data_IF_106931738904
#
_entry.id   IF_106931738904
#
_cell.length_a   1.000
_cell.length_b   1.000
_cell.length_c   1.000
_cell.angle_alpha   90.00
_cell.angle_beta   90.00
_cell.angle_gamma   90.00
#
_symmetry.space_group_name_H-M   'P 1'
#
loop_
_entity.id
_entity.type
_entity.pdbx_description
1 polymer ?
#
# COMPACT_ATOMS: atom_id res chain seq x y z
N UNK A 1 0.35 23.22 5.29
CA UNK A 1 1.13 23.79 6.21
C UNK A 1 1.07 25.58 6.25
N UNK A 2 0.84 26.01 4.79
CA UNK A 2 0.98 27.25 4.92
C UNK A 2 -0.33 27.92 4.99
N UNK A 3 -1.40 27.33 4.86
CA UNK A 3 -2.93 28.09 4.62
C UNK A 3 -3.49 27.75 6.26
N UNK A 4 -2.80 26.54 7.55
CA UNK A 4 -3.51 26.29 8.74
C UNK A 4 -2.67 28.06 9.24
N UNK A 5 -1.47 27.91 8.75
CA UNK A 5 -0.68 29.08 9.98
C UNK A 5 -1.05 30.57 9.52
N UNK A 6 -1.68 30.36 8.02
CA UNK A 6 -2.41 31.81 8.00
C UNK A 6 -3.74 31.98 8.99
N UNK A 7 -4.75 30.56 8.56
CA UNK A 7 -5.57 30.54 9.49
C UNK A 7 -5.84 31.25 10.94
N UNK A 8 -4.42 30.21 11.42
CA UNK A 8 -4.12 30.59 12.75
C UNK A 8 -3.69 32.12 13.15
N UNK A 9 -2.79 32.79 12.37
CA UNK A 9 -2.54 33.77 12.53
C UNK A 9 -4.08 34.85 11.99
N UNK A 10 -5.16 35.10 11.39
CA UNK A 10 -6.07 35.56 11.31
C UNK A 10 -6.88 35.48 12.62
N UNK A 11 -7.01 34.27 13.33
CA UNK A 11 -7.82 33.70 14.34
C UNK A 11 -7.09 34.54 15.70
N UNK A 12 -5.91 34.50 15.33
CA UNK A 12 -5.05 35.30 16.66
C UNK A 12 -5.27 36.72 16.88
N UNK A 13 -5.40 37.45 15.16
CA UNK A 13 -5.85 39.07 15.34
C UNK A 13 -6.76 39.46 15.54
N UNK A 14 -8.05 38.40 15.30
CA UNK A 14 -9.39 38.57 15.88
C UNK A 14 -9.55 38.61 17.41
N UNK A 15 -8.71 38.02 18.06
CA UNK A 15 -8.77 37.99 19.36
C UNK A 15 -7.93 39.28 20.03
N UNK A 16 -7.60 39.80 19.37
CA UNK A 16 -7.46 41.64 20.07
C UNK A 16 -7.94 42.09 19.66
N UNK A 17 -8.99 42.33 18.91
CA UNK A 17 -9.85 43.44 18.96
C UNK A 17 -10.78 43.82 19.77
N UNK A 18 -11.43 45.11 20.50
CA UNK A 18 -12.15 45.63 21.36
C UNK A 18 -13.57 44.64 20.90
N UNK A 19 -13.90 43.84 22.41
CA UNK A 19 -14.88 43.29 22.70
C UNK A 19 -16.21 43.65 21.66
N UNK A 20 -16.68 44.92 21.87
CA UNK A 20 -17.64 45.44 20.93
C UNK A 20 -17.17 45.60 19.25
N UNK A 21 -16.46 45.37 18.48
CA UNK A 21 -15.64 44.81 17.31
C UNK A 21 -15.89 43.80 17.38
N UNK A 22 -15.85 42.84 17.80
CA UNK A 22 -15.57 40.87 17.65
C UNK A 22 -16.73 40.72 17.59
N UNK A 23 -18.12 41.01 17.96
CA UNK A 23 -19.15 40.39 17.72
C UNK A 23 -19.80 40.63 16.38
N UNK A 24 -20.00 41.81 15.37
CA UNK A 24 -19.78 42.42 14.15
C UNK A 24 -18.92 41.55 13.10
N UNK A 25 -17.87 41.55 13.56
CA UNK A 25 -16.92 40.98 12.87
C UNK A 25 -17.20 39.16 12.53
N UNK A 26 -17.87 38.54 14.07
CA UNK A 26 -18.41 37.05 14.02
C UNK A 26 -19.38 36.86 13.66
N UNK A 27 -20.36 38.13 13.04
CA UNK A 27 -21.96 38.44 12.66
C UNK A 27 -21.32 38.44 10.88
N UNK A 28 -20.29 39.05 10.61
CA UNK A 28 -20.56 39.05 9.03
C UNK A 28 -19.72 37.61 8.62
N UNK A 29 -18.64 36.95 9.36
CA UNK A 29 -18.18 35.85 9.10
C UNK A 29 -19.28 35.16 8.71
N UNK A 30 -19.93 34.58 9.62
CA UNK A 30 -21.21 33.73 9.92
C UNK A 30 -22.25 34.11 8.46
N UNK A 31 -22.24 35.17 8.33
CA UNK A 31 -23.56 35.83 7.30
C UNK A 31 -22.35 35.21 5.80
N UNK A 32 -21.17 35.62 5.79
CA UNK A 32 -20.73 35.01 4.48
C UNK A 32 -20.43 33.25 4.37
N UNK A 33 -20.97 32.62 5.16
CA UNK A 33 -21.15 31.44 4.79
C UNK A 33 -22.34 30.60 4.82
N UNK A 34 -23.28 31.54 5.31
CA UNK A 34 -24.40 31.10 4.64
C UNK A 34 -24.97 31.42 2.97
N UNK A 35 -24.50 32.26 2.40
CA UNK A 35 -24.95 32.57 0.87
C UNK A 35 -24.43 31.13 0.07
N UNK A 36 -23.22 30.67 0.28
CA UNK A 36 -22.89 29.46 -0.65
C UNK A 36 -23.94 28.30 -0.14
N UNK A 37 -24.64 28.00 0.36
CA UNK A 37 -25.59 26.99 0.29
C UNK A 37 -27.02 26.96 -0.19
N UNK A 38 -26.69 28.43 -0.22
CA UNK A 38 -28.02 28.96 -0.88
C UNK A 38 -28.18 28.63 -2.54
N UNK A 39 -27.23 29.38 -2.79
CA UNK A 39 -26.99 29.07 -4.67
C UNK A 39 -27.28 27.32 -5.38
N UNK A 40 -26.48 26.57 -4.23
CA UNK A 40 -26.80 24.78 -4.68
C UNK A 40 -27.54 24.28 -4.50
N UNK A 41 -28.60 24.70 -3.23
CA UNK A 41 -29.90 24.50 -3.06
C UNK A 41 -31.07 24.84 -3.99
N UNK A 42 -30.89 25.86 -5.12
CA UNK A 42 -31.46 26.36 -5.88
C UNK A 42 -31.36 25.52 -7.34
N UNK A 43 -30.16 25.32 -7.54
CA UNK A 43 -29.40 23.99 -8.50
C UNK A 43 -30.60 23.00 -8.42
N UNK A 44 -29.91 22.01 -6.87
CA UNK A 44 -30.55 21.29 -6.74
C UNK A 44 -32.05 20.83 -6.82
N UNK A 45 -32.73 21.42 -6.43
CA UNK A 45 -34.62 21.50 -6.64
C UNK A 45 -34.68 22.02 -8.20
N UNK A 46 -33.70 22.46 -8.88
CA UNK A 46 -34.25 22.73 -9.95
C UNK A 46 -35.18 21.12 -10.83
N UNK A 47 -35.87 21.34 -11.59
CA UNK A 47 -36.21 20.47 -13.03
C UNK A 47 -35.40 20.82 -14.09
N UNK A 48 -35.00 21.52 -14.28
CA UNK A 48 -34.40 21.63 -15.97
C UNK A 48 -32.99 20.71 -15.35
N UNK A 49 -32.62 19.68 -16.09
CA UNK A 49 -31.54 18.53 -16.01
C UNK A 49 -30.69 18.90 -17.15
N UNK A 50 -30.82 19.86 -17.50
CA UNK A 50 -29.52 20.69 -18.58
C UNK A 50 -29.10 21.75 -17.81
N UNK A 51 -29.71 22.13 -17.44
CA UNK A 51 -29.18 23.26 -15.95
C UNK A 51 -28.72 22.29 -15.08
N UNK A 52 -29.02 21.35 -14.61
CA UNK A 52 -28.34 20.53 -13.62
C UNK A 52 -27.00 20.04 -13.84
N UNK A 53 -26.75 19.79 -15.32
CA UNK A 53 -25.63 19.28 -15.60
C UNK A 53 -24.48 19.70 -16.30
N UNK A 54 -24.83 21.49 -16.98
CA UNK A 54 -23.89 22.42 -16.38
C UNK A 54 -23.81 22.75 -15.60
N UNK A 55 -24.13 22.83 -14.37
CA UNK A 55 -24.13 23.35 -13.05
C UNK A 55 -23.12 22.55 -12.37
N UNK A 56 -23.39 21.04 -12.49
CA UNK A 56 -22.31 19.80 -12.30
C UNK A 56 -21.26 19.47 -12.67
N UNK A 57 -20.93 20.31 -14.02
CA UNK A 57 -19.51 20.71 -14.94
C UNK A 57 -18.74 21.55 -14.38
N UNK A 58 -19.69 22.79 -14.00
CA UNK A 58 -19.20 24.15 -13.39
C UNK A 58 -18.35 23.94 -11.80
N UNK A 59 -19.01 22.81 -11.25
CA UNK A 59 -18.50 22.29 -9.95
C UNK A 59 -17.62 22.02 -10.17
N UNK A 60 -17.67 20.82 -10.97
CA UNK A 60 -16.30 20.00 -11.52
C UNK A 60 -15.25 20.68 -11.64
N UNK A 61 -14.99 21.33 -12.56
CA UNK A 61 -13.87 22.29 -12.73
C UNK A 61 -13.86 23.34 -12.18
N UNK A 62 -14.37 24.18 -10.83
CA UNK A 62 -14.23 24.72 -9.75
C UNK A 62 -13.34 23.40 -8.35
N UNK A 63 -13.48 22.58 -8.85
CA UNK A 63 -12.88 21.49 -8.23
C UNK A 63 -14.29 21.22 -6.60
N UNK A 64 -15.20 21.57 -6.73
CA UNK A 64 -16.54 21.58 -5.94
C UNK A 64 -16.92 20.14 -6.02
N UNK A 65 -15.89 18.96 -5.92
CA UNK A 65 -16.43 17.55 -6.33
C UNK A 65 -17.76 17.09 -5.39
N UNK A 66 -17.54 17.38 -4.11
CA UNK A 66 -18.88 17.08 -3.53
C UNK A 66 -20.32 17.55 -3.75
N UNK A 67 -20.63 18.81 -4.66
CA UNK A 67 -21.30 19.48 -5.20
C UNK A 67 -21.77 18.42 -6.79
N UNK A 68 -20.66 18.48 -7.42
CA UNK A 68 -20.75 17.75 -8.46
C UNK A 68 -21.36 16.40 -8.62
N UNK A 69 -20.46 15.45 -7.45
CA UNK A 69 -21.02 14.34 -7.50
C UNK A 69 -22.69 14.27 -6.98
N UNK A 70 -23.02 14.78 -6.02
CA UNK A 70 -24.17 15.23 -5.97
C UNK A 70 -25.59 15.46 -7.27
N UNK A 71 -25.23 16.22 -7.79
CA UNK A 71 -25.95 16.56 -9.20
C UNK A 71 -25.55 15.28 -10.22
N UNK A 72 -24.44 14.67 -10.67
CA UNK A 72 -24.30 13.70 -11.24
C UNK A 72 -24.93 12.42 -10.73
N UNK A 73 -24.75 11.70 -9.24
CA UNK A 73 -25.75 10.80 -8.91
C UNK A 73 -27.12 11.43 -9.42
N UNK A 74 -27.68 12.52 -9.34
CA UNK A 74 -29.39 12.98 -9.38
C UNK A 74 -29.53 12.55 -11.19
N UNK A 75 -28.42 13.15 -11.78
CA UNK A 75 -28.26 12.59 -13.44
C UNK A 75 -28.17 11.56 -14.09
N UNK A 76 -27.49 10.61 -13.07
CA UNK A 76 -26.86 9.69 -13.56
C UNK A 76 -27.95 8.87 -14.72
N UNK A 77 -28.87 8.19 -13.73
CA UNK A 77 -30.68 7.55 -14.37
C UNK A 77 -30.72 8.30 -15.58
N UNK A 78 -31.02 9.49 -15.39
CA UNK A 78 -31.77 10.54 -16.44
C UNK A 78 -31.28 10.72 -17.95
N UNK A 79 -29.50 10.75 -17.54
CA UNK A 79 -28.70 10.47 -18.70
C UNK A 79 -28.23 9.19 -19.82
N UNK A 80 -28.57 8.13 -18.59
CA UNK A 80 -28.42 6.59 -19.53
C UNK A 80 -28.68 6.54 -20.55
N UNK A 81 -28.06 5.90 -21.40
CA UNK A 81 -28.21 5.86 -23.14
C UNK A 81 -28.19 7.03 -23.72
N UNK A 82 -27.90 8.14 -23.05
CA UNK A 82 -27.51 9.70 -24.09
C UNK A 82 -26.50 9.85 -24.54
N UNK A 83 -25.79 10.56 -25.87
CA UNK A 83 -24.36 10.80 -25.71
C UNK A 83 -23.59 11.03 -24.16
N UNK A 84 -24.07 12.22 -23.96
CA UNK A 84 -23.42 12.48 -22.92
C UNK A 84 -23.32 11.74 -21.75
N UNK A 85 -23.40 10.66 -21.38
CA UNK A 85 -23.80 9.91 -20.51
C UNK A 85 -22.33 9.18 -19.80
N UNK A 86 -21.64 9.17 -21.53
CA UNK A 86 -20.02 8.58 -21.09
C UNK A 86 -19.13 9.54 -20.78
N UNK A 87 -19.66 11.17 -20.64
CA UNK A 87 -18.20 11.87 -19.98
C UNK A 87 -19.06 12.26 -18.66
N UNK A 88 -20.28 12.46 -18.32
CA UNK A 88 -21.02 12.50 -16.78
C UNK A 88 -20.37 11.32 -16.12
N UNK A 89 -20.57 10.07 -16.71
CA UNK A 89 -19.88 8.70 -15.78
C UNK A 89 -18.49 9.46 -15.54
N UNK A 90 -17.54 9.13 -16.60
CA UNK A 90 -16.80 9.78 -15.80
C UNK A 90 -16.07 10.65 -14.89
N UNK A 91 -16.69 11.62 -15.19
CA UNK A 91 -17.24 12.78 -14.27
C UNK A 91 -17.06 11.94 -12.84
N UNK A 92 -18.24 11.52 -12.78
CA UNK A 92 -18.69 11.02 -11.78
C UNK A 92 -17.81 9.75 -11.24
N UNK A 93 -16.93 9.19 -11.32
CA UNK A 93 -16.40 8.43 -11.33
C UNK A 93 -14.83 9.47 -10.47
N UNK A 94 -14.54 10.19 -11.11
CA UNK A 94 -13.42 11.58 -10.69
C UNK A 94 -14.07 12.16 -9.13
N UNK A 95 -14.94 12.45 -9.14
CA UNK A 95 -16.04 13.13 -7.99
C UNK A 95 -15.47 12.11 -6.87
N UNK A 96 -16.10 10.91 -6.81
CA UNK A 96 -15.49 10.03 -6.01
C UNK A 96 -13.98 9.81 -5.40
N UNK A 97 -13.30 10.23 -6.69
CA UNK A 97 -11.69 9.64 -6.18
C UNK A 97 -11.38 10.87 -5.69
N UNK A 98 -11.65 12.08 -6.07
CA UNK A 98 -11.07 13.00 -5.38
C UNK A 98 -11.32 13.67 -4.19
N UNK A 99 -12.74 12.73 -3.72
CA UNK A 99 -13.42 13.11 -2.63
C UNK A 99 -13.21 12.10 -1.34
N UNK A 100 -12.21 10.70 -1.53
CA UNK A 100 -11.25 9.51 -1.38
C UNK A 100 -12.36 8.53 -0.97
N UNK A 101 -13.49 8.67 -1.03
CA UNK A 101 -14.42 7.34 -1.79
C UNK A 101 -14.43 6.73 -2.33
N UNK A 102 -13.14 5.91 -1.84
CA UNK A 102 -12.69 4.63 -2.47
C UNK A 102 -13.38 3.69 -3.25
N UNK A 103 -13.84 2.98 -2.34
CA UNK A 103 -14.95 2.34 -2.35
C UNK A 103 -15.82 2.51 -3.62
N UNK A 104 -16.68 3.60 -3.72
CA UNK A 104 -17.68 3.97 -4.68
C UNK A 104 -16.30 3.97 -5.94
N UNK A 105 -15.38 4.66 -6.00
CA UNK A 105 -14.65 5.22 -6.92
C UNK A 105 -14.18 3.84 -7.75
N UNK A 106 -13.92 3.22 -6.73
CA UNK A 106 -13.27 1.82 -7.74
C UNK A 106 -14.59 1.14 -8.33
N UNK A 107 -15.61 0.92 -7.85
CA UNK A 107 -17.46 0.46 -8.48
C UNK A 107 -17.30 1.10 -9.88
N UNK A 108 -17.34 2.97 -9.40
CA UNK A 108 -17.64 3.64 -11.02
C UNK A 108 -16.69 3.60 -12.33
N UNK A 109 -15.55 3.36 -11.64
CA UNK A 109 -14.12 2.75 -12.82
C UNK A 109 -13.93 1.54 -13.53
N UNK A 110 -15.01 0.61 -12.66
CA UNK A 110 -14.79 -0.94 -12.78
C UNK A 110 -16.18 -0.91 -13.98
N UNK A 111 -17.34 -0.11 -13.45
CA UNK A 111 -18.70 0.03 -14.21
C UNK A 111 -18.38 0.46 -15.37
N UNK A 112 -17.63 1.62 -15.36
CA UNK A 112 -17.38 2.50 -16.70
C UNK A 112 -17.02 1.82 -17.80
N UNK A 113 -15.89 0.93 -17.30
CA UNK A 113 -15.24 0.08 -18.58
C UNK A 113 -15.96 -1.52 -18.53
N UNK A 114 -17.15 -1.94 -18.35
CA UNK A 114 -18.34 -2.39 -18.89
C UNK A 114 -19.50 -1.77 -19.43
N UNK A 115 -19.61 -0.84 -18.98
CA UNK A 115 -20.86 0.07 -19.88
C UNK A 115 -19.72 0.71 -21.27
N UNK A 116 -18.66 1.21 -21.38
CA UNK A 116 -17.95 1.48 -22.29
C UNK A 116 -16.98 0.94 -22.76
N UNK A 117 -16.87 -0.56 -23.06
CA UNK A 117 -15.30 -0.84 -23.12
C UNK A 117 -14.96 -0.87 -24.08
N UNK A 118 -15.44 0.14 -25.59
CA UNK A 118 -14.64 0.96 -26.85
C UNK A 118 -14.08 1.90 -26.66
N UNK A 119 -14.57 2.52 -25.38
CA UNK A 119 -14.26 4.08 -25.11
C UNK A 119 -12.57 4.15 -25.03
N UNK A 120 -12.36 5.65 -25.62
CA UNK A 120 -10.89 6.02 -25.73
C UNK A 120 -10.83 6.33 -24.26
N UNK A 121 -11.37 6.52 -23.04
CA UNK A 121 -11.28 6.69 -21.62
C UNK A 121 -11.15 5.34 -20.61
N UNK A 122 -11.62 4.11 -21.40
CA UNK A 122 -11.62 2.69 -21.04
C UNK A 122 -10.24 2.42 -20.41
N UNK A 123 -9.28 2.62 -21.32
CA UNK A 123 -7.69 2.68 -20.61
C UNK A 123 -7.45 3.06 -19.29
N UNK A 124 -7.89 4.57 -19.29
CA UNK A 124 -7.55 4.76 -18.23
C UNK A 124 -8.78 4.61 -16.96
N UNK A 125 -9.92 4.09 -16.93
CA UNK A 125 -10.57 4.08 -15.72
C UNK A 125 -9.91 2.85 -15.52
N UNK A 126 -9.51 1.66 -16.65
CA UNK A 126 -9.04 0.69 -15.84
C UNK A 126 -7.75 0.52 -14.69
N UNK A 127 -6.74 1.56 -15.17
CA UNK A 127 -5.33 2.11 -14.51
C UNK A 127 -6.02 2.38 -13.36
N UNK A 128 -7.19 3.59 -13.60
CA UNK A 128 -7.58 4.33 -12.35
C UNK A 128 -8.11 3.27 -11.40
N UNK A 129 -9.32 2.43 -11.70
CA UNK A 129 -9.26 1.07 -10.52
C UNK A 129 -8.68 0.88 -9.62
N UNK A 130 -7.24 -0.05 -10.84
CA UNK A 130 -6.08 -0.05 -9.92
C UNK A 130 -5.39 0.75 -9.02
N UNK A 131 -5.65 1.62 -9.68
CA UNK A 131 -4.30 2.58 -8.77
C UNK A 131 -5.73 3.10 -7.27
N UNK A 132 -6.59 3.13 -7.30
CA UNK A 132 -7.79 3.78 -6.36
C UNK A 132 -7.31 2.65 -5.43
N UNK A 133 -6.95 1.42 -5.51
CA UNK A 133 -6.05 0.24 -4.49
C UNK A 133 -5.21 0.43 -4.12
N UNK A 134 -4.52 0.97 -4.72
CA UNK A 134 -2.89 1.05 -4.42
C UNK A 134 -3.03 2.67 -3.56
N UNK A 135 -3.89 3.79 -3.96
CA UNK A 135 -3.91 4.94 -2.85
C UNK A 135 -4.57 4.27 -1.39
N UNK A 136 -5.25 2.94 -1.69
CA UNK A 136 -5.86 2.64 -0.28
C UNK A 136 -4.44 1.97 0.46
N UNK A 137 -3.36 1.51 0.23
CA UNK A 137 -2.34 0.46 0.50
C UNK A 137 -2.17 0.90 1.43
N UNK A 138 -2.14 0.54 2.60
CA UNK A 138 -2.01 0.72 4.07
C UNK A 138 -0.47 0.70 4.39
N UNK A 139 0.32 1.18 5.58
CA UNK A 139 1.87 0.12 6.06
C UNK A 139 1.58 -0.92 5.79
N UNK A 140 3.00 -1.21 5.73
CA UNK A 140 3.12 -2.77 5.59
C UNK A 140 2.59 -3.41 6.79
N UNK A 141 2.95 -3.29 7.80
CA UNK A 141 2.38 -4.11 9.04
C UNK A 141 0.51 -4.32 9.72
N UNK A 142 0.05 -3.62 8.31
CA UNK A 142 -1.56 -3.77 8.49
C UNK A 142 -1.67 -5.04 7.50
N UNK A 143 -3.12 -5.02 7.32
CA UNK A 143 -3.67 -5.98 6.41
C UNK A 143 -3.06 -5.44 5.00
N UNK A 144 -2.91 -6.20 4.28
CA UNK A 144 -2.49 -6.11 2.75
C UNK A 144 -3.26 -6.65 1.40
N UNK A 145 -4.51 -6.55 1.71
CA UNK A 145 -5.09 -7.09 0.71
C UNK A 145 -5.46 -6.30 -0.36
N UNK A 146 -5.48 -4.70 0.28
CA UNK A 146 -5.54 -3.73 -0.89
C UNK A 146 -4.09 -3.78 -2.07
N UNK A 147 -3.12 -4.06 -1.63
CA UNK A 147 -1.87 -4.02 -1.94
C UNK A 147 -1.83 -5.41 -2.98
N UNK A 148 -2.17 -6.34 -2.31
CA UNK A 148 -2.41 -7.67 -3.63
C UNK A 148 -2.87 -7.37 -4.28
N UNK A 149 -4.38 -6.38 -4.51
CA UNK A 149 -5.63 -6.52 -5.14
C UNK A 149 -4.36 -5.33 -6.24
N UNK A 150 -3.79 -4.09 -5.92
CA UNK A 150 -3.14 -3.29 -6.74
C UNK A 150 -2.32 -4.27 -7.73
N UNK A 151 -1.39 -4.87 -7.40
CA UNK A 151 -0.58 -5.69 -8.21
C UNK A 151 -1.24 -6.49 -8.79
N UNK A 152 -2.33 -6.94 -8.73
CA UNK A 152 -2.96 -8.33 -9.61
C UNK A 152 -3.89 -7.11 -10.79
N UNK A 153 -4.19 -6.18 -10.51
CA UNK A 153 -4.88 -5.03 -10.84
C UNK A 153 -4.34 -4.50 -12.11
N UNK A 154 -2.56 -4.09 -11.62
CA UNK A 154 -1.85 -3.19 -12.52
C UNK A 154 -1.10 -4.08 -13.53
N UNK A 155 -0.77 -5.34 -13.14
CA UNK A 155 -0.77 -6.52 -14.22
C UNK A 155 -1.50 -6.85 -15.38
N UNK A 156 -2.86 -7.27 -15.25
CA UNK A 156 -3.82 -7.28 -15.89
C UNK A 156 -3.43 -5.74 -16.84
N UNK A 157 -3.57 -4.67 -16.16
CA UNK A 157 -3.30 -3.27 -16.95
C UNK A 157 -2.24 -3.35 -18.08
N UNK A 158 -1.38 -3.79 -17.89
CA UNK A 158 0.00 -4.18 -18.42
C UNK A 158 -0.47 -4.97 -19.44
N UNK A 159 -0.80 -6.47 -19.39
CA UNK A 159 -0.81 -7.38 -20.07
C UNK A 159 -2.00 -6.97 -21.10
N UNK A 160 -3.46 -6.02 -21.12
CA UNK A 160 -4.32 -6.00 -21.73
C UNK A 160 -4.24 -4.33 -22.72
N UNK A 161 -2.75 -3.60 -22.35
CA UNK A 161 -2.49 -2.28 -22.94
C UNK A 161 -1.36 -2.39 -23.30
N UNK A 162 -0.38 -3.59 -23.48
CA UNK A 162 0.75 -3.26 -24.34
C UNK A 162 1.86 -1.99 -25.17
N UNK A 163 0.91 -1.20 -25.36
CA UNK A 163 1.11 0.16 -25.91
C UNK A 163 0.99 1.59 -25.33
N UNK A 164 0.40 1.06 -24.06
CA UNK A 164 0.08 1.60 -22.85
C UNK A 164 1.33 2.99 -22.52
N UNK A 165 0.86 4.44 -22.42
CA UNK A 165 2.10 5.79 -22.38
C UNK A 165 1.95 5.20 -20.53
N UNK A 166 1.19 4.77 -19.92
CA UNK A 166 1.16 4.03 -18.48
C UNK A 166 2.14 3.25 -17.78
N UNK A 167 2.80 2.18 -18.80
CA UNK A 167 2.89 1.28 -18.59
C UNK A 167 4.78 1.14 -17.28
N UNK A 168 5.26 2.08 -17.51
CA UNK A 168 6.28 2.37 -16.54
C UNK A 168 5.68 2.68 -15.27
N UNK A 169 4.69 3.82 -15.20
CA UNK A 169 3.66 4.00 -14.38
C UNK A 169 3.44 2.41 -13.20
N UNK A 170 2.61 1.40 -14.21
CA UNK A 170 2.17 0.15 -13.19
C UNK A 170 3.46 -0.27 -13.10
N UNK A 171 4.21 -0.54 -13.88
CA UNK A 171 5.67 -1.38 -13.24
C UNK A 171 6.34 -0.75 -11.66
N UNK A 172 6.29 0.35 -11.78
CA UNK A 172 6.79 1.22 -10.52
C UNK A 172 5.58 1.11 -9.34
N UNK A 173 4.55 0.90 -9.55
CA UNK A 173 3.46 0.81 -8.75
C UNK A 173 3.44 -0.83 -8.01
N UNK A 174 3.91 -1.83 -9.48
CA UNK A 174 3.88 -3.29 -8.72
C UNK A 174 5.01 -3.20 -7.71
N UNK A 175 6.04 -2.89 -8.28
CA UNK A 175 7.41 -2.63 -7.61
C UNK A 175 7.60 -2.37 -5.78
N UNK A 176 6.67 -1.42 -5.85
CA UNK A 176 6.78 -0.54 -4.87
C UNK A 176 5.58 -1.56 -3.67
N UNK A 177 4.43 -2.15 -4.24
CA UNK A 177 3.88 -3.12 -3.56
C UNK A 177 4.36 -4.08 -3.37
N UNK A 178 5.22 -4.71 -4.07
CA UNK A 178 5.76 -6.39 -3.86
C UNK A 178 6.78 -5.77 -2.55
N UNK A 179 7.69 -4.58 -2.72
CA UNK A 179 8.32 -3.79 -1.63
C UNK A 179 7.65 -3.93 -0.25
N UNK A 180 6.27 -3.15 -0.01
CA UNK A 180 5.70 -3.04 0.83
C UNK A 180 5.67 -4.80 1.30
N UNK A 181 4.64 -5.85 1.02
CA UNK A 181 4.87 -7.09 0.74
C UNK A 181 6.01 -7.51 1.82
N UNK A 182 7.25 -7.34 1.03
CA UNK A 182 8.23 -8.27 1.52
C UNK A 182 8.56 -7.54 3.01
N UNK A 183 8.63 -6.32 2.78
CA UNK A 183 8.80 -5.22 4.41
C UNK A 183 7.49 -6.14 5.40
N UNK A 184 6.49 -6.09 5.43
CA UNK A 184 5.51 -7.43 5.77
C UNK A 184 5.96 -8.53 6.42
N UNK A 185 6.33 -9.07 5.41
CA UNK A 185 7.16 -10.67 6.11
C UNK A 185 8.37 -10.56 6.91
N UNK A 186 9.99 -9.46 6.39
CA UNK A 186 10.70 -9.16 7.06
C UNK A 186 10.38 -9.06 8.49
N UNK A 187 9.85 -8.07 8.48
CA UNK A 187 9.00 -7.44 9.91
C UNK A 187 8.88 -8.94 11.08
N UNK A 188 7.64 -9.63 9.97
CA UNK A 188 7.59 -10.88 10.92
C UNK A 188 8.64 -11.51 11.51
N UNK A 189 9.63 -11.83 10.35
CA UNK A 189 10.79 -12.53 10.83
C UNK A 189 11.62 -12.29 12.00
N UNK A 190 12.15 -11.09 11.61
CA UNK A 190 12.33 -10.36 12.57
C UNK A 190 11.70 -10.27 14.16
N UNK A 191 10.49 -10.32 13.76
CA UNK A 191 9.92 -10.30 15.60
C UNK A 191 10.00 -11.65 15.96
N UNK A 192 10.05 -12.66 15.47
CA UNK A 192 9.90 -14.29 15.80
C UNK A 192 11.84 -14.53 16.37
N UNK A 193 12.49 -13.65 15.71
CA UNK A 193 13.73 -13.89 16.04
C UNK A 193 14.02 -13.31 17.56
N UNK A 194 12.96 -12.02 17.54
CA UNK A 194 13.70 -10.79 18.99
C UNK A 194 12.63 -11.59 20.02
N UNK A 195 11.58 -12.50 19.70
CA UNK A 195 11.19 -13.29 21.26
C UNK A 195 11.95 -14.56 21.18
N UNK A 196 13.10 -15.35 20.51
CA UNK A 196 13.80 -15.92 20.80
C UNK A 196 13.23 -17.19 20.26
N UNK A 197 11.99 -17.33 19.07
CA UNK A 197 11.36 -18.31 18.71
C UNK A 197 12.37 -18.50 17.02
N UNK A 198 13.55 -18.96 17.33
CA UNK A 198 14.50 -19.00 16.21
C UNK A 198 14.31 -20.02 15.06
N UNK A 199 13.74 -21.53 15.42
CA UNK A 199 13.30 -22.15 14.71
C UNK A 199 12.59 -21.74 13.59
N UNK A 200 10.92 -20.51 14.36
CA UNK A 200 9.97 -19.86 12.92
C UNK A 200 10.79 -18.77 12.56
N UNK A 201 11.76 -18.11 12.88
CA UNK A 201 12.88 -16.91 12.39
C UNK A 201 13.15 -17.80 11.15
N UNK A 202 13.82 -18.90 11.18
CA UNK A 202 14.55 -19.56 10.50
C UNK A 202 13.99 -19.77 9.28
N UNK A 203 12.55 -20.28 9.76
CA UNK A 203 11.81 -20.73 8.24
C UNK A 203 10.99 -19.61 7.82
N UNK A 204 10.22 -18.03 8.91
CA UNK A 204 10.21 -17.38 8.14
C UNK A 204 11.29 -16.73 7.35
N UNK A 205 12.49 -16.56 7.39
CA UNK A 205 13.30 -16.02 6.25
C UNK A 205 13.50 -16.73 4.78
N UNK A 206 13.77 -18.35 5.31
CA UNK A 206 13.48 -18.93 3.99
C UNK A 206 12.23 -18.67 3.27
N UNK A 207 10.84 -18.56 3.96
CA UNK A 207 9.97 -18.41 2.91
C UNK A 207 9.84 -17.15 2.81
N UNK A 208 10.19 -16.03 3.15
CA UNK A 208 10.66 -14.66 2.62
C UNK A 208 11.59 -14.74 1.11
N UNK A 209 12.52 -15.49 1.54
CA UNK A 209 13.44 -16.12 0.09
C UNK A 209 12.50 -16.77 -0.91
N UNK A 210 11.68 -17.53 -0.70
CA UNK A 210 11.48 -18.02 -2.08
C UNK A 210 10.08 -17.15 -2.37
N UNK A 211 9.28 -16.33 -1.37
CA UNK A 211 8.04 -15.02 -2.00
C UNK A 211 8.06 -14.07 -2.79
N UNK A 212 10.09 -13.48 -2.31
CA UNK A 212 10.61 -12.31 -3.02
C UNK A 212 12.45 -13.19 -3.34
N UNK A 213 12.31 -14.25 -4.85
CA UNK A 213 13.60 -14.66 -4.97
C UNK A 213 14.39 -13.35 -5.92
N UNK A 214 13.83 -12.39 -5.93
CA UNK A 214 14.45 -11.67 -7.12
C UNK A 214 14.61 -10.13 -5.73
N UNK A 215 14.79 -10.11 -4.52
CA UNK A 215 14.55 -9.29 -3.01
C UNK A 215 16.61 -9.49 -3.36
N UNK A 216 17.22 -7.58 -3.73
CA UNK A 216 18.31 -7.72 -3.30
C UNK A 216 18.28 -7.96 -1.86
N UNK A 217 18.18 -8.14 -1.48
CA UNK A 217 18.44 -8.58 0.57
C UNK A 217 18.44 -10.12 0.69
N UNK A 218 18.74 -11.00 -0.32
CA UNK A 218 18.45 -11.99 -0.47
C UNK A 218 19.73 -12.58 0.47
N UNK A 219 20.81 -11.95 0.23
CA UNK A 219 21.91 -11.90 0.96
C UNK A 219 21.97 -12.64 2.49
N UNK A 220 21.25 -11.08 2.71
CA UNK A 220 21.21 -10.83 4.16
C UNK A 220 20.04 -12.04 4.77
N UNK A 221 19.13 -12.03 4.30
CA UNK A 221 17.96 -12.93 4.63
C UNK A 221 19.01 -14.56 4.84
N UNK A 222 19.50 -14.96 3.89
CA UNK A 222 19.91 -16.56 4.18
C UNK A 222 21.05 -16.25 5.13
N UNK A 223 21.84 -15.06 5.73
CA UNK A 223 22.11 -14.82 6.97
C UNK A 223 21.59 -15.12 8.04
N UNK A 224 20.36 -14.26 8.02
CA UNK A 224 19.42 -14.29 8.96
C UNK A 224 19.20 -16.12 8.97
N UNK A 225 18.73 -16.97 7.94
CA UNK A 225 18.74 -18.08 8.16
C UNK A 225 19.64 -18.83 9.00
N UNK A 226 20.62 -18.68 8.19
CA UNK A 226 21.86 -19.52 9.20
C UNK A 226 21.85 -19.16 10.78
N UNK A 227 21.80 -17.51 10.91
CA UNK A 227 21.72 -17.39 12.59
C UNK A 227 20.58 -17.59 13.10
N UNK A 228 19.15 -17.94 12.80
CA UNK A 228 18.13 -18.44 13.36
C UNK A 228 18.32 -19.19 13.57
N UNK A 229 18.69 -20.55 12.86
CA UNK A 229 19.34 -22.19 13.14
C UNK A 229 20.55 -22.44 14.13
N UNK A 230 21.29 -21.78 14.05
CA UNK A 230 22.11 -21.48 14.58
C UNK A 230 22.07 -21.78 16.28
N UNK A 231 21.41 -20.24 16.15
CA UNK A 231 20.51 -19.70 17.98
C UNK A 231 19.64 -21.11 18.23
N UNK A 232 18.70 -21.68 17.40
CA UNK A 232 17.70 -22.75 17.81
C UNK A 232 18.71 -24.02 17.78
N UNK A 233 19.65 -24.47 17.12
CA UNK A 233 20.74 -25.54 17.78
C UNK A 233 21.12 -25.24 19.17
N UNK A 234 21.63 -23.66 19.35
CA UNK A 234 22.01 -23.94 20.57
C UNK A 234 21.65 -23.88 21.70
N UNK A 235 20.33 -23.48 21.64
CA UNK A 235 19.12 -24.09 23.18
C UNK A 235 18.26 -24.79 22.71
N UNK A 236 19.13 -26.01 22.14
CA UNK A 236 18.17 -27.27 22.30
C UNK A 236 18.47 -28.20 23.15
N UNK A 237 17.79 -29.19 23.32
CA UNK A 237 18.11 -30.08 24.68
C UNK A 237 19.29 -30.87 23.34
N UNK A 238 20.27 -31.81 24.45
CA UNK A 238 21.64 -31.56 24.19
C UNK A 238 21.85 -32.72 22.93
N UNK A 239 20.44 -34.15 23.44
CA UNK A 239 19.93 -35.13 21.97
C UNK A 239 20.25 -34.58 20.80
N UNK A 240 19.58 -33.14 20.67
CA UNK A 240 18.93 -32.47 19.55
C UNK A 240 20.03 -31.48 18.70
N UNK A 241 21.02 -31.32 19.72
CA UNK A 241 21.83 -30.36 19.54
C UNK A 241 22.71 -30.69 17.68
N UNK A 242 23.16 -32.23 18.23
CA UNK A 242 24.29 -32.39 17.03
C UNK A 242 23.61 -32.16 15.66
N UNK A 243 22.13 -32.86 15.32
CA UNK A 243 21.25 -32.59 14.73
C UNK A 243 21.30 -31.31 13.70
N UNK A 244 20.77 -30.61 14.60
CA UNK A 244 20.50 -29.67 14.51
C UNK A 244 21.78 -27.99 14.31
N UNK A 245 22.70 -28.31 14.66
CA UNK A 245 24.17 -27.72 13.92
C UNK A 245 24.59 -28.14 12.36
N UNK A 246 24.05 -29.73 12.14
CA UNK A 246 24.16 -30.20 10.66
C UNK A 246 23.38 -29.47 9.59
N UNK A 247 22.00 -29.29 10.20
CA UNK A 247 21.24 -28.21 9.52
C UNK A 247 21.95 -26.89 9.11
N UNK A 248 22.34 -26.48 10.08
CA UNK A 248 23.04 -25.02 10.10
C UNK A 248 24.31 -24.93 9.01
N UNK A 249 25.15 -26.19 9.48
CA UNK A 249 25.64 -26.56 8.11
C UNK A 249 25.71 -26.74 6.79
N UNK A 250 24.46 -27.01 6.60
CA UNK A 250 23.63 -27.51 5.27
C UNK A 250 23.41 -26.16 4.50
N UNK A 251 22.81 -25.10 5.76
CA UNK A 251 22.34 -23.91 5.07
C UNK A 251 23.40 -22.80 4.72
N UNK A 252 24.97 -22.93 5.55
CA UNK A 252 26.14 -22.12 5.30
C UNK A 252 26.70 -22.68 3.69
N UNK A 253 26.41 -24.40 3.53
CA UNK A 253 27.08 -24.69 2.08
C UNK A 253 26.16 -23.96 0.88
N UNK A 254 24.90 -24.02 0.82
CA UNK A 254 23.66 -23.26 0.56
C UNK A 254 23.71 -21.95 0.01
N UNK A 255 24.41 -21.41 1.23
CA UNK A 255 24.97 -19.87 0.82
C UNK A 255 26.10 -19.32 0.14
N UNK A 256 26.90 -20.60 0.51
CA UNK A 256 28.39 -20.58 -0.34
C UNK A 256 28.10 -20.67 -1.66
N UNK A 257 27.47 -21.81 -2.26
CA UNK A 257 26.45 -21.85 -3.98
C UNK A 257 25.66 -21.06 -4.01
N UNK A 258 25.11 -20.31 -3.35
CA UNK A 258 24.27 -19.47 -4.62
C UNK A 258 24.86 -17.87 -4.03
N UNK A 259 26.13 -17.92 -3.53
CA UNK A 259 26.30 -16.24 -3.29
C UNK A 259 28.01 -16.46 -3.07
N UNK A 260 28.97 -16.92 -4.04
CA UNK A 260 29.91 -17.19 -3.81
C UNK A 260 30.51 -15.27 -4.12
N UNK A 261 32.02 -15.48 -3.25
CA UNK A 261 32.68 -13.79 -3.07
C UNK A 261 31.75 -13.04 -2.73
N UNK A 262 30.97 -13.51 -1.89
CA UNK A 262 29.67 -12.08 -1.11
C UNK A 262 30.25 -11.91 0.28
N UNK A 263 30.67 -10.43 0.47
CA UNK A 263 31.51 -9.79 1.89
C UNK A 263 30.80 -10.58 3.12
N UNK A 264 29.15 -11.20 3.35
CA UNK A 264 29.16 -12.01 4.34
C UNK A 264 29.14 -13.24 4.10
N UNK A 265 30.18 -13.60 3.55
CA UNK A 265 30.84 -14.95 3.70
C UNK A 265 31.52 -15.69 4.60
N UNK A 266 32.56 -13.92 5.64
CA UNK A 266 33.60 -14.18 6.56
C UNK A 266 32.05 -14.61 7.78
N UNK A 267 30.89 -13.92 7.98
CA UNK A 267 29.87 -14.17 9.26
C UNK A 267 29.36 -15.59 8.80
N UNK A 268 29.36 -16.30 7.46
CA UNK A 268 28.89 -17.36 7.31
C UNK A 268 29.79 -18.40 7.54
N UNK A 269 31.29 -18.03 7.02
CA UNK A 269 32.35 -18.95 7.98
C UNK A 269 32.47 -19.19 9.83
N UNK A 270 32.36 -17.89 9.70
CA UNK A 270 32.26 -18.23 11.25
C UNK A 270 31.33 -18.74 11.86
N UNK A 271 30.07 -18.91 11.10
CA UNK A 271 28.90 -19.65 11.94
C UNK A 271 29.06 -21.26 11.65
N UNK A 272 29.96 -21.33 10.39
CA UNK A 272 30.07 -22.87 9.97
C UNK A 272 31.13 -23.33 10.74
N UNK A 273 32.36 -22.67 11.24
CA UNK A 273 33.26 -23.42 12.13
C UNK A 273 32.63 -23.43 13.52
N UNK A 274 31.73 -22.23 14.16
CA UNK A 274 31.15 -22.53 15.63
C UNK A 274 30.11 -23.82 15.73
N UNK A 275 29.48 -24.68 14.58
CA UNK A 275 28.66 -25.66 14.37
C UNK A 275 29.29 -26.45 14.05
N UNK A 276 30.75 -26.65 13.96
CA UNK A 276 31.59 -27.72 13.44
C UNK A 276 32.27 -28.35 15.04
N UNK A 277 32.49 -26.99 15.76
CA UNK A 277 33.11 -27.46 17.17
C UNK A 277 31.91 -27.88 17.48
N UNK A 278 31.01 -27.30 17.90
CA UNK A 278 29.94 -28.05 18.58
C UNK A 278 29.59 -29.19 18.68
N UNK A 279 29.41 -29.38 17.12
CA UNK A 279 29.07 -31.06 17.06
C UNK A 279 30.34 -32.41 17.48
N UNK A 280 31.63 -32.01 17.02
CA UNK A 280 32.96 -32.30 17.87
C UNK A 280 32.76 -32.32 19.05
N UNK A 281 32.63 -31.37 20.15
CA UNK A 281 31.97 -31.38 21.60
C UNK A 281 31.49 -32.27 21.73
N UNK A 282 30.21 -31.92 21.35
CA UNK A 282 29.58 -33.17 22.10
C UNK A 282 29.78 -34.83 21.17
N UNK A 283 30.16 -34.89 20.31
CA UNK A 283 30.87 -36.55 19.67
C UNK A 283 31.56 -37.36 20.96
N UNK A 284 32.61 -35.81 21.18
CA UNK A 284 33.83 -36.23 22.42
C UNK A 284 32.89 -36.70 24.24
N UNK A 285 31.69 -35.83 24.30
CA UNK A 285 31.30 -36.15 25.14
C UNK A 285 30.17 -37.60 25.39
N UNK A 286 29.61 -37.64 24.28
CA UNK A 286 29.46 -39.16 23.51
C UNK A 286 29.60 -40.44 23.76
N UNK A 287 31.02 -40.22 23.27
CA UNK A 287 32.27 -41.22 23.56
C UNK A 287 32.59 -41.63 25.09
N UNK A 288 32.81 -40.81 25.89
CA UNK A 288 33.15 -40.50 27.31
C UNK A 288 32.03 -40.90 27.95
N UNK A 289 30.82 -40.99 27.92
CA UNK A 289 30.03 -41.38 28.50
C UNK A 289 29.47 -43.22 27.99
N UNK A 290 30.38 -44.10 26.99
CA UNK A 290 30.01 -44.82 26.54
C UNK A 290 31.31 -45.87 27.00
N UNK A 291 32.05 -45.34 27.46
CA UNK A 291 33.22 -45.82 27.92
C UNK A 291 33.38 -46.15 29.36
#
# INVERSE_FOLDING_TARGET
MAAETKALIFAANILTLPTFMRLPLFILILAFTFTSCSKFAKVQKSTDYDYKLRMAEKYYVAKKYNNAQQLYEELFPIYKGQPQFEDLFYKYAYCSYYLKDWLQAENLFKQFTEVFPTSQKAEEMEYMRAYTYYRQSPKAELDQTNTQKTIGLMQTFINTHPGSTRLKEANDIIDKSREKLEQKEVKSAVLYYNMGHYLAAGIAYSSLMNNFPDSKNSEEYKLQVIKSYYLYARNSIDEKKAERYEKVLSECNDFTDRFPDNPLAKDVERYRNLSQSNIKEIQNEQAKKTD
#
